data_IF_311653563399
#
_entry.id   IF_311653563399
#
_cell.length_a   1.000
_cell.length_b   1.000
_cell.length_c   1.000
_cell.angle_alpha   90.00
_cell.angle_beta   90.00
_cell.angle_gamma   90.00
#
_symmetry.space_group_name_H-M   'P 1'
#
loop_
_entity.id
_entity.type
_entity.pdbx_description
1 polymer ?
#
# COMPACT_ATOMS: atom_id res chain seq x y z
N UNK A 1 2.30 11.12 1.08
CA UNK A 1 2.69 10.81 2.03
C UNK A 1 3.68 10.49 2.70
N UNK A 2 3.54 10.49 3.85
CA UNK A 2 5.02 10.38 4.56
C UNK A 2 4.88 9.30 5.06
N UNK A 3 5.68 8.21 4.55
CA UNK A 3 5.95 6.95 5.03
C UNK A 3 7.82 6.72 5.17
N UNK A 4 7.96 5.79 6.67
CA UNK A 4 9.68 5.87 6.39
C UNK A 4 10.03 4.38 5.42
N UNK A 5 11.23 4.61 4.90
CA UNK A 5 11.46 4.14 3.70
C UNK A 5 12.04 2.71 4.70
N UNK A 6 11.83 1.48 4.60
CA UNK A 6 12.43 0.27 5.27
C UNK A 6 13.45 -0.12 3.71
N UNK A 7 14.81 0.07 3.96
CA UNK A 7 15.53 -0.71 3.08
C UNK A 7 15.64 -1.96 3.43
N UNK A 8 15.13 -2.81 2.51
CA UNK A 8 15.99 -4.20 2.65
C UNK A 8 16.95 -4.72 2.42
N UNK A 9 17.64 -4.67 3.69
CA UNK A 9 19.09 -5.20 4.22
C UNK A 9 19.28 -6.74 3.80
N UNK A 10 19.35 -7.00 2.40
CA UNK A 10 18.98 -7.98 1.72
C UNK A 10 17.94 -9.17 2.08
N UNK A 11 16.66 -8.58 2.83
CA UNK A 11 16.09 -9.54 3.14
C UNK A 11 15.18 -10.34 2.55
N UNK A 12 14.35 -10.90 2.11
CA UNK A 12 13.60 -11.24 1.54
C UNK A 12 11.77 -11.45 1.85
N UNK A 13 11.27 -10.30 2.56
CA UNK A 13 10.32 -10.18 3.14
C UNK A 13 8.61 -11.04 2.99
N UNK A 14 8.91 -11.71 1.57
CA UNK A 14 7.82 -12.50 1.20
C UNK A 14 8.33 -14.42 1.70
N UNK A 15 9.53 -14.62 2.09
CA UNK A 15 10.07 -15.27 2.61
C UNK A 15 9.73 -15.50 3.95
N UNK A 16 9.37 -14.71 4.75
CA UNK A 16 9.05 -13.95 6.18
C UNK A 16 7.87 -13.98 6.58
N UNK A 17 7.01 -13.53 5.84
CA UNK A 17 5.54 -13.03 5.52
C UNK A 17 4.02 -14.33 5.96
N UNK A 18 4.34 -14.94 6.34
CA UNK A 18 3.24 -16.21 6.58
C UNK A 18 1.95 -15.56 5.89
N UNK A 19 0.98 -16.20 5.28
CA UNK A 19 -0.41 -15.83 4.75
C UNK A 19 -1.02 -15.26 6.22
N UNK A 20 -1.72 -13.95 6.07
CA UNK A 20 -2.18 -13.21 7.13
C UNK A 20 -1.20 -12.53 7.69
N UNK A 21 0.13 -12.37 7.51
CA UNK A 21 0.61 -11.47 8.50
C UNK A 21 0.49 -9.85 7.93
N UNK A 22 0.23 -9.18 8.64
CA UNK A 22 -0.02 -7.85 8.39
C UNK A 22 1.17 -6.95 9.26
N UNK A 23 1.78 -6.34 7.89
CA UNK A 23 3.04 -5.54 7.61
C UNK A 23 2.46 -3.61 7.82
N UNK A 24 3.47 -3.22 8.48
CA UNK A 24 3.01 -2.03 8.84
C UNK A 24 4.64 -1.02 7.94
N UNK A 25 4.01 -0.96 6.71
CA UNK A 25 4.88 -0.37 5.58
C UNK A 25 6.22 0.90 6.06
N UNK A 26 6.28 1.35 7.25
CA UNK A 26 7.34 1.65 7.48
C UNK A 26 8.21 1.01 8.07
N UNK A 27 9.70 1.63 8.37
CA UNK A 27 11.04 0.98 9.29
C UNK A 27 10.43 1.26 10.15
N UNK A 28 10.20 2.46 10.91
CA UNK A 28 10.27 2.81 12.66
C UNK A 28 8.95 3.41 12.99
N UNK A 29 8.26 4.66 11.81
CA UNK A 29 7.10 4.86 11.87
C UNK A 29 6.14 4.50 11.45
N UNK A 30 4.60 4.36 11.62
CA UNK A 30 3.20 4.49 11.23
C UNK A 30 3.24 5.33 9.90
N UNK A 31 2.94 4.39 8.63
CA UNK A 31 2.81 5.52 7.38
C UNK A 31 1.22 6.12 7.30
N UNK A 32 1.54 7.55 7.20
CA UNK A 32 0.72 8.27 7.33
C UNK A 32 -0.27 8.43 5.96
N UNK A 33 -1.11 8.23 6.38
CA UNK A 33 -2.04 8.49 4.79
C UNK A 33 -2.80 9.77 4.92
N UNK A 34 -2.76 10.44 4.75
CA UNK A 34 -3.95 12.36 5.03
C UNK A 34 -4.18 12.62 3.26
N UNK A 35 -5.59 12.77 3.52
CA UNK A 35 -6.19 12.87 2.09
C UNK A 35 -7.12 14.23 2.43
N UNK A 36 -6.93 15.33 1.54
CA UNK A 36 -7.75 16.35 2.03
C UNK A 36 -9.61 15.98 1.06
N UNK A 37 -9.49 15.70 0.27
CA UNK A 37 -10.69 15.17 -0.79
C UNK A 37 -10.69 13.57 -0.51
N UNK A 38 -12.23 13.63 -0.46
CA UNK A 38 -12.88 12.02 -0.57
C UNK A 38 -12.14 11.11 -1.68
N UNK A 39 -11.35 10.27 -1.25
CA UNK A 39 -11.17 9.01 -2.50
C UNK A 39 -11.81 7.87 -2.67
N UNK A 40 -12.23 7.41 -4.31
CA UNK A 40 -12.83 5.93 -4.57
C UNK A 40 -11.72 5.59 -4.88
N UNK A 41 -11.28 4.12 -4.22
CA UNK A 41 -10.67 2.69 -4.50
C UNK A 41 -11.44 1.71 -5.24
N UNK A 42 -11.78 1.93 -6.38
CA UNK A 42 -12.60 0.74 -7.22
C UNK A 42 -14.28 1.10 -6.40
N UNK A 43 -15.20 0.62 -6.01
CA UNK A 43 -15.71 0.57 -5.28
C UNK A 43 -15.76 0.70 -3.77
N UNK A 44 -14.84 1.13 -3.12
CA UNK A 44 -14.23 1.98 -1.72
C UNK A 44 -14.40 2.94 -1.85
N UNK A 45 -14.93 3.29 -0.94
CA UNK A 45 -15.27 4.85 -0.68
C UNK A 45 -14.35 4.98 0.54
N UNK A 46 -12.63 6.30 0.68
CA UNK A 46 -12.23 6.49 1.50
C UNK A 46 -12.66 8.21 1.89
N UNK A 47 -13.32 8.64 3.08
CA UNK A 47 -13.40 9.89 3.03
C UNK A 47 -12.16 10.41 3.56
N UNK A 48 -12.42 12.40 3.15
CA UNK A 48 -11.14 13.43 3.18
C UNK A 48 -11.01 12.78 5.03
N UNK A 49 -9.32 12.89 5.43
CA UNK A 49 -9.09 12.95 6.68
C UNK A 49 -7.40 11.81 6.72
N UNK A 50 -7.22 12.15 8.05
CA UNK A 50 -5.40 11.08 8.16
C UNK A 50 -6.36 9.91 8.71
N UNK A 51 -5.82 8.93 8.22
CA UNK A 51 -5.78 7.54 8.32
C UNK A 51 -3.86 6.93 8.32
N UNK A 52 -4.08 5.93 9.19
CA UNK A 52 -3.22 5.04 9.27
C UNK A 52 -3.12 3.70 8.77
N UNK A 53 -1.79 3.83 7.24
CA UNK A 53 -2.06 2.84 6.53
C UNK A 53 -0.38 1.84 6.59
N UNK A 54 -1.49 0.33 6.55
CA UNK A 54 -1.07 -0.92 6.99
C UNK A 54 -0.94 -1.71 5.51
N UNK A 55 -0.42 -2.94 4.89
CA UNK A 55 0.10 -3.55 4.16
C UNK A 55 -0.49 -5.15 4.78
N UNK A 56 -1.67 -5.62 4.90
CA UNK A 56 -1.88 -6.90 4.62
C UNK A 56 -1.62 -7.85 3.51
N UNK A 57 -0.74 -8.75 4.07
CA UNK A 57 -0.28 -10.44 2.60
C UNK A 57 -1.61 -11.27 3.19
N UNK A 58 -2.54 -11.81 2.45
CA UNK A 58 -3.38 -12.44 2.39
C UNK A 58 -2.72 -14.55 2.26
N UNK A 59 -3.52 -14.50 1.81
CA UNK A 59 -3.32 -16.12 1.42
C UNK A 59 -2.71 -15.92 -0.13
N UNK A 60 -1.72 -16.50 -0.55
CA UNK A 60 -0.74 -17.01 -2.13
C UNK A 60 -0.91 -15.02 -1.86
N UNK A 61 -0.60 -14.82 -3.85
CA UNK A 61 -0.38 -13.86 -3.96
C UNK A 61 -1.22 -12.53 -3.74
N UNK A 62 -1.55 -12.55 -2.74
CA UNK A 62 -3.07 -11.40 -2.36
C UNK A 62 -2.57 -10.63 -1.27
N UNK A 63 -2.73 -8.95 -1.84
CA UNK A 63 -2.66 -8.15 -0.87
C UNK A 63 -3.31 -7.25 -0.60
N UNK A 64 -3.65 -6.60 0.29
CA UNK A 64 -4.31 -5.55 0.21
C UNK A 64 -3.77 -4.39 1.42
N UNK A 65 -4.35 -3.06 0.91
CA UNK A 65 -4.26 -1.85 1.78
C UNK A 65 -4.80 -1.50 2.82
N UNK A 66 -4.81 -1.75 4.39
CA UNK A 66 -5.73 -1.06 5.16
C UNK A 66 -5.26 0.05 5.50
N UNK A 67 -6.42 0.75 5.75
CA UNK A 67 -6.54 2.14 6.14
C UNK A 67 -7.25 2.03 7.40
N UNK A 68 -6.47 2.53 8.33
CA UNK A 68 -7.25 2.66 9.84
C UNK A 68 -7.57 4.01 10.32
N UNK A 69 -8.72 4.45 11.05
CA UNK A 69 -8.44 5.46 11.42
C UNK A 69 -9.96 5.41 12.67
N UNK A 70 -10.10 6.31 13.80
CA UNK A 70 -10.86 6.49 15.01
C UNK A 70 -11.21 4.55 15.15
N UNK A 71 -10.52 3.51 15.31
CA UNK A 71 -10.97 1.90 15.17
C UNK A 71 -11.66 1.49 13.78
N UNK A 72 -12.26 2.30 12.55
CA UNK A 72 -12.82 1.87 11.54
C UNK A 72 -11.65 1.53 11.03
N UNK A 73 -11.65 0.43 9.78
CA UNK A 73 -10.78 -0.37 8.97
C UNK A 73 -11.45 -0.13 7.77
N UNK A 74 -10.60 0.42 6.51
CA UNK A 74 -10.86 -0.11 5.56
C UNK A 74 -9.98 -0.64 4.70
N UNK A 75 -10.45 -2.29 3.94
CA UNK A 75 -9.58 -2.86 3.20
C UNK A 75 -9.71 -2.43 1.37
N UNK A 76 -8.97 -2.32 1.50
CA UNK A 76 -8.56 -2.00 -0.15
C UNK A 76 -7.57 -3.18 -1.13
N UNK A 77 -7.93 -3.66 -1.18
CA UNK A 77 -7.38 -4.76 -2.29
C UNK A 77 -6.28 -4.10 -3.39
N UNK A 78 -5.00 -4.56 -3.33
CA UNK A 78 -4.32 -4.35 -4.21
C UNK A 78 -4.12 -5.34 -5.66
N UNK A 79 -4.02 -5.18 -6.63
CA UNK A 79 -3.73 -5.45 -7.62
C UNK A 79 -2.48 -6.34 -7.89
N UNK A 80 -2.03 -7.09 -7.28
CA UNK A 80 -0.59 -7.96 -7.65
C UNK A 80 -0.16 -8.25 -8.83
N UNK A 81 1.32 -8.22 -9.36
CA UNK A 81 1.99 -8.59 -10.82
C UNK A 81 3.37 -8.46 -10.16
N UNK A 82 3.88 -9.85 -10.28
CA UNK A 82 4.82 -10.22 -10.15
C UNK A 82 5.78 -9.77 -11.68
N UNK A 83 5.87 -8.55 -11.28
CA UNK A 83 6.88 -7.82 -12.34
C UNK A 83 8.47 -8.37 -12.53
N UNK A 84 8.94 -9.51 -12.92
CA UNK A 84 10.25 -9.87 -13.09
C UNK A 84 11.74 -8.52 -13.52
N UNK A 85 10.66 -7.59 -13.70
CA UNK A 85 12.44 -6.69 -14.90
C UNK A 85 11.90 -5.15 -13.86
N UNK A 86 11.73 -5.32 -12.64
CA UNK A 86 11.90 -4.32 -11.76
C UNK A 86 12.55 -5.05 -10.53
N UNK A 87 13.62 -4.68 -10.31
CA UNK A 87 13.67 -5.11 -8.61
C UNK A 87 13.94 -3.97 -7.71
N UNK A 88 13.35 -3.56 -7.16
CA UNK A 88 13.53 -2.76 -6.21
C UNK A 88 14.06 -3.32 -4.68
N UNK A 89 15.44 -2.89 -4.20
CA UNK A 89 15.55 -3.49 -2.78
C UNK A 89 14.89 -2.42 -1.37
N UNK A 90 14.27 -1.29 -1.76
CA UNK A 90 13.69 -0.88 -1.17
C UNK A 90 12.19 -0.86 -1.22
N UNK A 91 11.14 -1.14 -0.29
CA UNK A 91 10.23 -0.76 -0.33
C UNK A 91 9.44 0.84 -0.85
N UNK A 92 9.08 1.10 -2.28
CA UNK A 92 8.72 2.00 -2.32
C UNK A 92 7.23 2.27 -3.09
N UNK A 93 6.68 3.63 -1.87
CA UNK A 93 5.73 3.47 -2.51
C UNK A 93 5.73 4.86 -3.57
N UNK A 94 5.16 4.78 -4.77
CA UNK A 94 5.02 5.80 -5.81
C UNK A 94 3.14 6.07 -5.99
N UNK A 95 3.32 7.95 -5.63
CA UNK A 95 1.58 8.24 -6.54
C UNK A 95 1.82 8.83 -7.76
N UNK A 96 0.94 8.42 -8.44
CA UNK A 96 0.89 9.21 -9.51
C UNK A 96 -0.31 9.94 -9.28
N UNK A 97 -0.93 10.85 -9.43
CA UNK A 97 -2.00 11.71 -9.94
C UNK A 97 -2.27 12.14 -11.16
N UNK A 98 -3.18 12.05 -11.68
CA UNK A 98 -3.41 12.56 -13.48
C UNK A 98 -4.92 12.99 -13.27
N UNK A 99 -5.46 14.72 -12.91
CA UNK A 99 -6.38 14.81 -12.09
C UNK A 99 -7.13 14.15 -11.66
N UNK A 100 -8.24 13.93 -12.00
CA UNK A 100 -9.48 13.29 -10.74
C UNK A 100 -9.38 11.68 -10.67
N UNK A 101 -8.19 11.29 -11.51
CA UNK A 101 -7.75 10.03 -11.36
C UNK A 101 -5.80 9.90 -10.83
N UNK A 102 -5.88 9.27 -9.63
CA UNK A 102 -4.63 8.44 -9.02
C UNK A 102 -4.28 7.10 -9.35
N UNK A 103 -3.32 6.78 -9.34
CA UNK A 103 -2.86 5.35 -8.89
C UNK A 103 -1.43 5.29 -7.95
N UNK A 104 -1.99 4.27 -6.66
CA UNK A 104 -1.11 4.51 -5.83
C UNK A 104 -0.17 2.69 -6.34
N UNK A 105 1.18 3.11 -6.59
CA UNK A 105 2.11 1.67 -6.62
C UNK A 105 3.05 1.47 -5.97
N UNK A 106 3.03 0.23 -5.06
CA UNK A 106 3.75 -0.22 -3.82
C UNK A 106 5.07 -1.48 -4.35
N UNK A 107 5.86 -1.23 -4.61
CA UNK A 107 7.09 -2.02 -5.36
C UNK A 107 8.22 -2.26 -4.10
N UNK A 108 8.44 -3.90 -4.63
CA UNK A 108 9.42 -4.35 -3.74
C UNK A 108 9.91 -5.89 -4.23
N UNK A 109 11.04 -5.34 -4.15
CA UNK A 109 11.95 -6.68 -5.25
C UNK A 109 11.30 -6.91 -6.69
N UNK A 110 10.71 -7.96 -6.66
CA UNK A 110 10.00 -8.39 -8.44
C UNK A 110 8.81 -8.05 -8.19
N UNK A 111 7.45 -8.05 -6.40
CA UNK A 111 6.63 -7.52 -6.53
C UNK A 111 5.88 -5.68 -7.01
N UNK A 112 4.71 -5.96 -7.42
CA UNK A 112 4.25 -4.98 -8.00
C UNK A 112 2.48 -4.86 -7.75
N UNK A 113 2.77 -4.03 -6.16
CA UNK A 113 1.09 -3.56 -6.11
C UNK A 113 1.08 -2.30 -6.80
N UNK A 114 -0.58 -2.47 -7.17
CA UNK A 114 -1.28 -0.88 -7.72
C UNK A 114 -2.70 -1.25 -7.40
N UNK A 115 -3.16 -0.18 -6.95
CA UNK A 115 -4.22 0.23 -6.92
C UNK A 115 -4.89 1.56 -7.52
N UNK A 116 -5.71 1.96 -8.29
CA UNK A 116 -5.89 2.98 -8.68
C UNK A 116 -7.63 3.62 -7.63
N UNK A 117 -6.72 5.18 -7.66
CA UNK A 117 -8.15 5.73 -7.31
C UNK A 117 -8.60 6.69 -8.00
N UNK A 118 -9.75 7.58 -7.33
CA UNK A 118 -10.50 8.46 -7.99
C UNK A 118 -11.04 9.78 -6.86
N UNK A 119 -10.77 11.15 -7.04
CA UNK A 119 -11.41 11.77 -6.80
C UNK A 119 -12.74 11.77 -6.89
N UNK A 120 -13.99 12.18 -5.74
CA UNK A 120 -15.05 11.40 -5.68
C UNK A 120 -15.81 13.15 -5.83
#
# INVERSE_FOLDING_TARGET
IDYGRPSMQGRDMLAMAPGGYVWRMGKDDDTAFSTDIDLMFGDISVPKGSYTAETKHGKADSWSLILSRDGKKIEIPFSYNKSGRDHVEVFTIEMKNSGDRGTLTALWGAHRLTVAFKVK
#
